data_IF_067498068084
#
_entry.id   IF_067498068084
#
_cell.length_a   1.000
_cell.length_b   1.000
_cell.length_c   1.000
_cell.angle_alpha   90.00
_cell.angle_beta   90.00
_cell.angle_gamma   90.00
#
_symmetry.space_group_name_H-M   'P 1'
#
loop_
_entity.id
_entity.type
_entity.pdbx_description
1 polymer ?
#
# COMPACT_ATOMS: atom_id res chain seq x y z
N UNK A 1 -27.55 -10.77 8.36
CA UNK A 1 -27.12 -11.25 6.73
C UNK A 1 -26.34 -10.21 6.06
N UNK A 2 -25.69 -10.11 5.18
CA UNK A 2 -24.60 -9.31 4.74
C UNK A 2 -25.27 -9.23 2.74
N UNK A 3 -25.08 -8.67 2.48
CA UNK A 3 -25.14 -7.90 0.69
C UNK A 3 -23.57 -8.20 -0.06
N UNK A 4 -24.17 -8.45 -1.15
CA UNK A 4 -22.80 -7.78 -2.00
C UNK A 4 -23.42 -6.39 -2.46
N UNK A 5 -21.46 -5.87 -1.98
CA UNK A 5 -22.27 -4.04 -2.18
C UNK A 5 -20.55 -3.99 -3.50
N UNK A 6 -20.26 -4.71 -4.17
CA UNK A 6 -19.00 -4.78 -4.53
C UNK A 6 -18.41 -5.96 -4.96
N UNK A 7 -17.19 -5.44 -5.75
CA UNK A 7 -15.73 -6.48 -6.00
C UNK A 7 -14.82 -5.45 -5.70
N UNK A 8 -13.47 -6.82 -5.83
CA UNK A 8 -11.89 -6.49 -5.83
C UNK A 8 -11.36 -6.96 -6.46
N UNK A 9 -10.24 -6.83 -7.19
CA UNK A 9 -9.09 -7.15 -7.52
C UNK A 9 -7.79 -6.70 -7.37
N UNK A 10 -6.77 -7.21 -8.12
CA UNK A 10 -5.51 -6.66 -7.89
C UNK A 10 -4.80 -6.54 -8.88
N UNK A 11 -3.74 -5.09 -8.99
CA UNK A 11 -2.94 -4.78 -10.18
C UNK A 11 -1.35 -4.58 -9.60
N UNK A 12 -1.07 -6.01 -9.73
CA UNK A 12 0.31 -5.59 -9.01
C UNK A 12 1.49 -5.07 -9.64
N UNK A 13 1.71 -4.15 -9.52
CA UNK A 13 2.82 -3.31 -10.04
C UNK A 13 2.73 -2.21 -10.83
N UNK A 14 1.44 -2.13 -11.13
CA UNK A 14 0.54 -0.94 -12.50
C UNK A 14 0.06 -0.38 -11.87
N UNK A 15 0.05 -0.07 -10.64
CA UNK A 15 -1.07 0.80 -8.99
C UNK A 15 -2.44 0.93 -9.68
N UNK A 16 -3.71 1.22 -9.44
CA UNK A 16 -4.59 1.30 -8.92
C UNK A 16 -5.83 1.61 -10.45
N UNK A 17 -5.97 1.22 -10.98
CA UNK A 17 -6.74 1.68 -12.47
C UNK A 17 -7.52 0.36 -12.71
N UNK A 18 -8.69 0.95 -13.86
CA UNK A 18 -9.70 -0.04 -14.20
C UNK A 18 -9.29 -0.21 -15.98
N UNK A 19 -8.62 -1.43 -16.38
CA UNK A 19 -8.70 -1.94 -17.98
C UNK A 19 -10.15 -1.88 -18.95
N UNK A 20 -10.02 -2.28 -19.87
CA UNK A 20 -11.52 -2.79 -20.36
C UNK A 20 -11.84 -3.68 -19.89
N UNK A 21 -11.48 -4.72 -19.60
CA UNK A 21 -11.94 -5.91 -19.06
C UNK A 21 -12.57 -5.66 -17.64
N UNK A 22 -11.86 -4.93 -16.65
CA UNK A 22 -12.53 -4.49 -15.70
C UNK A 22 -14.00 -3.75 -15.84
N UNK A 23 -13.35 -2.61 -16.67
CA UNK A 23 -14.51 -1.66 -17.36
C UNK A 23 -15.94 -2.66 -17.15
N UNK A 24 -15.65 -3.74 -18.52
CA UNK A 24 -17.06 -4.34 -18.57
C UNK A 24 -17.48 -5.25 -17.39
N UNK A 25 -16.65 -5.63 -16.46
CA UNK A 25 -17.19 -6.48 -15.43
C UNK A 25 -17.81 -5.69 -14.51
N UNK A 26 -17.25 -4.31 -14.13
CA UNK A 26 -17.98 -3.40 -13.31
C UNK A 26 -19.65 -2.65 -13.93
N UNK A 27 -19.22 -2.86 -14.98
CA UNK A 27 -20.46 -2.49 -15.96
C UNK A 27 -21.70 -3.60 -15.82
N UNK A 28 -21.58 -4.71 -15.57
CA UNK A 28 -22.44 -6.08 -15.22
C UNK A 28 -22.62 -6.31 -13.94
N UNK A 29 -21.62 -5.95 -12.73
CA UNK A 29 -22.19 -5.84 -11.22
C UNK A 29 -23.09 -4.31 -11.20
N UNK A 30 -22.35 -2.92 -12.23
CA UNK A 30 -23.50 -2.15 -11.77
C UNK A 30 -24.98 -2.35 -12.38
N UNK A 31 -25.41 -3.45 -13.19
CA UNK A 31 -26.41 -3.48 -13.55
C UNK A 31 -27.32 -4.06 -12.75
N UNK A 32 -26.88 -5.29 -11.67
CA UNK A 32 -27.14 -6.39 -10.52
C UNK A 32 -27.42 -4.96 -9.09
N UNK A 33 -26.58 -4.09 -9.08
CA UNK A 33 -26.54 -3.07 -8.02
C UNK A 33 -26.05 -1.90 -8.33
N UNK A 34 -26.58 -1.10 -8.26
CA UNK A 34 -26.78 0.40 -8.62
C UNK A 34 -25.22 1.39 -8.39
N UNK A 35 -25.42 0.85 -7.05
CA UNK A 35 -23.79 0.96 -5.99
C UNK A 35 -22.83 0.48 -5.69
N UNK A 36 -22.79 -0.46 -6.63
CA UNK A 36 -21.98 -1.37 -6.90
C UNK A 36 -19.88 -0.71 -6.84
N UNK A 37 -19.42 -0.90 -6.26
CA UNK A 37 -17.59 -0.78 -5.88
C UNK A 37 -16.68 -1.14 -6.69
N UNK A 38 -15.89 -1.28 -7.80
CA UNK A 38 -14.91 -1.72 -7.90
C UNK A 38 -13.86 -1.47 -7.42
N UNK A 39 -12.96 -2.21 -6.31
CA UNK A 39 -11.41 -1.76 -5.25
C UNK A 39 -10.74 -2.38 -6.18
N UNK A 40 -9.54 -1.48 -5.87
CA UNK A 40 -8.30 -2.20 -6.95
C UNK A 40 -7.06 -1.97 -5.67
N UNK A 41 -6.47 -2.92 -5.37
CA UNK A 41 -5.12 -3.32 -4.49
C UNK A 41 -4.14 -4.03 -5.53
N UNK A 42 -2.83 -2.76 -5.57
CA UNK A 42 -0.96 -3.21 -6.09
C UNK A 42 -0.38 -3.52 -4.78
N UNK A 43 -0.23 -4.81 -4.29
CA UNK A 43 -0.02 -5.04 -3.25
C UNK A 43 1.47 -5.16 -3.46
N UNK A 44 1.99 -5.02 -4.48
CA UNK A 44 3.57 -4.71 -4.73
C UNK A 44 4.12 -3.35 -4.63
N UNK A 45 3.58 -2.44 -4.85
CA UNK A 45 3.75 -0.81 -4.65
C UNK A 45 3.37 -0.68 -2.86
N UNK A 46 2.38 -1.30 -2.68
CA UNK A 46 2.26 -1.24 -1.12
C UNK A 46 2.94 -1.74 -0.34
N UNK A 47 3.62 -0.81 0.69
CA UNK A 47 4.46 -1.09 1.28
C UNK A 47 4.49 -0.31 2.99
N UNK A 48 5.44 -0.71 3.74
CA UNK A 48 4.97 -0.50 5.47
C UNK A 48 4.70 0.98 5.62
N UNK A 49 3.81 1.98 6.07
CA UNK A 49 2.82 2.93 6.19
C UNK A 49 2.44 3.59 4.97
N UNK A 50 2.20 2.94 3.80
CA UNK A 50 1.73 3.19 2.57
C UNK A 50 1.02 1.85 1.70
N UNK A 51 -0.39 1.83 1.64
CA UNK A 51 -1.33 1.14 1.11
C UNK A 51 -2.08 1.45 -0.21
N UNK A 52 -1.74 0.88 -1.43
CA UNK A 52 -2.03 1.40 -2.29
C UNK A 52 -3.04 0.48 -3.40
N UNK A 53 -4.12 1.90 -2.61
CA UNK A 53 -5.60 1.14 -2.86
C UNK A 53 -6.35 1.98 -3.26
N UNK A 54 -7.27 2.22 -4.04
CA UNK A 54 -8.23 3.19 -4.88
C UNK A 54 -9.57 2.32 -5.21
N UNK A 55 -11.08 2.64 -4.74
CA UNK A 55 -11.92 2.45 -5.37
C UNK A 55 -12.76 3.58 -6.51
N UNK A 56 -13.21 2.68 -7.45
CA UNK A 56 -13.82 3.25 -9.04
C UNK A 56 -15.04 3.11 -8.78
N UNK A 57 -15.82 3.63 -9.99
CA UNK A 57 -17.17 3.63 -9.92
C UNK A 57 -17.33 4.03 -11.65
N UNK A 58 -18.10 3.61 -11.92
CA UNK A 58 -17.87 3.90 -13.95
C UNK A 58 -19.19 5.45 -13.87
N UNK A 59 -18.59 6.13 -15.14
CA UNK A 59 -19.70 7.51 -15.21
C UNK A 59 -20.70 6.73 -16.14
N UNK A 60 -21.83 6.82 -16.45
CA UNK A 60 -22.74 6.61 -17.21
C UNK A 60 -22.60 7.81 -18.56
N UNK A 61 -22.55 7.14 -19.63
CA UNK A 61 -22.00 7.81 -20.99
C UNK A 61 -23.11 8.73 -21.41
N UNK A 62 -24.59 8.57 -21.03
CA UNK A 62 -25.36 9.79 -21.57
C UNK A 62 -25.28 10.66 -20.19
N UNK A 63 -25.24 10.76 -19.19
CA UNK A 63 -24.12 11.59 -18.37
C UNK A 63 -23.61 13.02 -18.70
N UNK A 64 -22.47 12.35 -19.57
CA UNK A 64 -21.50 12.97 -19.86
C UNK A 64 -21.95 14.10 -21.38
N UNK A 65 -22.81 13.30 -21.72
CA UNK A 65 -23.36 14.09 -23.62
C UNK A 65 -24.15 15.16 -22.89
N UNK A 66 -24.76 14.48 -21.86
CA UNK A 66 -25.51 15.89 -20.91
C UNK A 66 -24.57 17.13 -20.20
N UNK A 67 -23.31 17.09 -20.16
CA UNK A 67 -22.85 17.90 -19.62
C UNK A 67 -22.77 17.75 -17.96
N UNK A 68 -23.62 16.74 -17.69
CA UNK A 68 -23.84 16.94 -16.14
C UNK A 68 -22.43 15.84 -15.12
N UNK A 69 -21.99 16.79 -14.33
CA UNK A 69 -20.98 16.27 -13.00
C UNK A 69 -21.79 14.84 -12.65
N UNK A 70 -21.05 13.70 -12.87
CA UNK A 70 -21.67 12.38 -12.43
C UNK A 70 -21.45 12.06 -10.76
N UNK A 71 -20.11 13.01 -10.29
CA UNK A 71 -20.24 12.90 -9.15
C UNK A 71 -21.05 14.04 -8.13
N UNK A 72 -21.61 13.24 -6.94
CA UNK A 72 -22.46 13.84 -6.01
C UNK A 72 -21.51 14.17 -5.33
N UNK A 73 -21.32 15.85 -5.03
CA UNK A 73 -19.83 16.71 -4.25
C UNK A 73 -20.94 16.97 -2.79
N UNK A 74 -20.92 15.31 -2.27
CA UNK A 74 -21.04 15.35 -0.46
C UNK A 74 -19.94 16.19 0.19
N UNK A 75 -19.66 17.72 0.25
CA UNK A 75 -18.97 18.15 0.73
C UNK A 75 -17.58 18.29 0.82
N UNK A 76 -16.77 19.57 2.10
CA UNK A 76 -15.15 19.84 1.61
C UNK A 76 -14.43 19.18 2.11
N UNK A 77 -14.45 17.95 2.08
CA UNK A 77 -13.26 16.47 2.42
C UNK A 77 -12.89 15.59 1.08
N UNK A 78 -13.22 16.38 0.33
CA UNK A 78 -12.31 15.64 -1.20
C UNK A 78 -11.32 16.06 -1.47
N UNK A 79 -10.34 15.72 -0.62
CA UNK A 79 -8.92 15.83 -1.46
C UNK A 79 -9.25 14.65 -2.10
N UNK A 80 -9.39 14.75 -3.31
CA UNK A 80 -8.93 13.35 -4.14
C UNK A 80 -7.34 12.86 -4.30
N UNK A 81 -6.92 12.22 -3.60
CA UNK A 81 -5.42 11.84 -4.10
C UNK A 81 -4.98 11.98 -6.00
N UNK A 82 -4.07 13.09 -5.82
CA UNK A 82 -3.81 13.36 -6.88
C UNK A 82 -3.90 11.77 -8.05
N UNK A 83 -4.52 11.54 -9.00
CA UNK A 83 -4.50 10.73 -9.40
C UNK A 83 -2.97 10.27 -10.17
N UNK A 84 -3.05 9.19 -10.33
CA UNK A 84 -1.43 8.69 -11.29
C UNK A 84 -1.87 8.56 -12.67
N UNK A 85 -0.82 9.12 -13.03
CA UNK A 85 -0.67 9.67 -15.11
C UNK A 85 -1.03 8.36 -15.65
N UNK A 86 -0.90 6.98 -15.17
CA UNK A 86 -1.44 6.12 -15.25
C UNK A 86 -2.97 5.93 -15.44
N UNK A 87 -3.58 6.22 -14.64
CA UNK A 87 -4.92 6.10 -14.05
C UNK A 87 -5.27 6.93 -15.28
N UNK A 88 -4.97 8.25 -15.29
CA UNK A 88 -5.76 9.46 -16.43
C UNK A 88 -5.18 8.55 -17.73
N UNK A 89 -4.02 8.63 -18.02
CA UNK A 89 -4.73 7.41 -19.63
C UNK A 89 -5.31 6.47 -20.11
N UNK A 90 -5.44 5.45 -18.42
CA UNK A 90 -6.78 4.22 -18.53
C UNK A 90 -8.34 5.05 -18.44
N UNK A 91 -8.10 6.37 -18.48
CA UNK A 91 -10.03 6.78 -18.71
C UNK A 91 -10.51 7.40 -17.26
N UNK A 92 -9.48 7.53 -16.35
CA UNK A 92 -10.14 8.20 -15.63
C UNK A 92 -10.29 9.69 -15.58
N UNK A 93 -11.76 10.08 -15.01
CA UNK A 93 -12.58 11.10 -15.06
C UNK A 93 -13.24 11.12 -16.32
N UNK A 94 -12.81 9.81 -17.62
CA UNK A 94 -13.80 9.67 -19.03
C UNK A 94 -14.40 8.65 -18.57
N UNK A 95 -14.21 7.16 -18.37
CA UNK A 95 -15.43 6.41 -17.97
C UNK A 95 -15.95 5.86 -16.85
N UNK A 96 -14.44 6.09 -15.42
CA UNK A 96 -15.15 6.11 -14.35
C UNK A 96 -14.58 7.07 -13.17
N UNK A 97 -14.51 7.29 -12.26
CA UNK A 97 -14.40 8.25 -11.41
C UNK A 97 -13.94 7.58 -9.91
N UNK A 98 -12.64 8.14 -9.57
CA UNK A 98 -12.38 7.52 -7.76
C UNK A 98 -12.83 7.97 -6.69
N UNK A 99 -13.05 6.95 -5.63
CA UNK A 99 -13.96 7.31 -4.70
C UNK A 99 -12.93 7.82 -3.40
N UNK A 100 -13.23 8.39 -2.52
CA UNK A 100 -12.28 8.57 -1.38
C UNK A 100 -12.42 7.07 -0.69
N UNK A 101 -11.32 6.50 -0.15
CA UNK A 101 -11.58 5.21 0.56
C UNK A 101 -11.23 6.31 2.45
N UNK A 102 -12.10 5.61 3.30
CA UNK A 102 -11.73 6.34 4.60
C UNK A 102 -11.84 4.88 5.48
N UNK A 103 -10.68 4.82 6.56
CA UNK A 103 -11.05 3.75 7.66
C UNK A 103 -11.11 4.08 8.68
N UNK A 104 -12.20 2.99 9.65
CA UNK A 104 -12.92 3.08 10.25
C UNK A 104 -12.19 1.84 11.69
N UNK A 105 -11.55 2.37 12.53
CA UNK A 105 -10.65 1.60 13.69
C UNK A 105 -11.73 1.80 14.69
N UNK A 106 -11.77 0.47 15.54
CA UNK A 106 -12.13 0.43 16.57
C UNK A 106 -11.69 0.47 17.70
N UNK A 107 -11.91 0.61 19.06
CA UNK A 107 -10.85 0.72 19.92
C UNK A 107 -10.36 -0.67 20.29
N UNK A 108 -11.48 -1.47 19.97
CA UNK A 108 -10.98 -2.87 20.52
C UNK A 108 -10.10 -3.72 19.79
N UNK A 109 -10.08 -3.35 18.22
CA UNK A 109 -9.51 -3.67 17.10
C UNK A 109 -8.13 -3.10 17.37
N UNK A 110 -7.71 -1.84 17.99
CA UNK A 110 -6.73 -1.23 17.98
C UNK A 110 -5.92 -1.63 18.85
N UNK A 111 -6.69 -2.01 20.09
CA UNK A 111 -6.01 -2.78 20.95
C UNK A 111 -5.40 -4.13 20.64
N UNK A 112 -6.58 -4.90 20.06
CA UNK A 112 -6.05 -6.18 19.65
C UNK A 112 -4.30 -6.55 18.86
N UNK A 113 -4.15 -5.24 17.58
CA UNK A 113 -3.47 -5.12 16.69
C UNK A 113 -1.78 -4.97 17.30
N UNK A 114 -2.09 -3.67 18.40
CA UNK A 114 -0.98 -3.40 19.14
C UNK A 114 -0.72 -4.71 20.19
N UNK A 115 -1.41 -5.27 20.50
CA UNK A 115 -0.89 -6.29 21.45
C UNK A 115 -0.20 -7.62 20.72
N UNK A 116 -0.77 -7.28 19.28
CA UNK A 116 0.09 -8.54 18.17
C UNK A 116 2.26 -8.09 18.66
N UNK A 117 2.14 -7.13 18.13
CA UNK A 117 3.31 -6.39 18.02
C UNK A 117 4.02 -6.37 19.16
N UNK A 118 3.52 -6.52 20.63
CA UNK A 118 4.26 -6.80 21.25
C UNK A 118 5.76 -7.68 21.42
N UNK A 119 6.98 -7.60 22.07
CA UNK A 119 7.67 -8.25 21.74
C UNK A 119 7.07 -9.70 23.21
N UNK A 120 7.71 -11.07 23.32
CA UNK A 120 6.96 -12.11 24.59
C UNK A 120 7.36 -10.61 25.47
N UNK A 121 6.76 -11.29 26.86
CA UNK A 121 7.27 -10.33 27.84
C UNK A 121 8.44 -11.66 28.36
N UNK A 122 8.48 -13.20 28.13
CA UNK A 122 9.55 -14.33 28.17
C UNK A 122 10.56 -13.28 27.72
N UNK A 123 10.96 -12.84 26.57
CA UNK A 123 12.29 -12.31 25.98
C UNK A 123 12.66 -11.58 26.84
N UNK A 124 12.37 -10.75 27.76
CA UNK A 124 12.64 -9.63 28.44
C UNK A 124 13.23 -10.65 29.87
N UNK A 125 12.66 -11.96 30.49
CA UNK A 125 13.11 -12.24 31.20
C UNK A 125 13.89 -13.57 31.51
N UNK A 126 14.35 -14.13 30.06
CA UNK A 126 15.04 -14.88 29.56
C UNK A 126 16.42 -14.34 29.49
N UNK A 127 17.58 -14.77 30.02
CA UNK A 127 18.61 -14.47 30.07
C UNK A 127 19.31 -15.49 29.03
N UNK A 128 20.15 -14.89 27.85
CA UNK A 128 20.52 -15.78 27.38
C UNK A 128 21.95 -16.38 28.04
N UNK A 129 22.04 -17.73 27.63
CA UNK A 129 23.56 -18.04 27.65
C UNK A 129 24.76 -17.42 27.70
N UNK A 130 25.45 -17.44 29.03
CA UNK A 130 26.19 -16.23 29.35
C UNK A 130 27.82 -16.66 28.43
N UNK A 131 28.12 -17.99 28.23
CA UNK A 131 28.77 -18.71 27.18
C UNK A 131 28.70 -18.26 25.81
N UNK A 132 27.28 -18.27 25.65
CA UNK A 132 27.02 -18.09 23.72
C UNK A 132 26.85 -16.62 23.73
N UNK A 133 26.52 -16.02 24.42
CA UNK A 133 26.87 -14.62 24.79
C UNK A 133 27.81 -14.11 24.27
N UNK A 134 28.95 -14.69 25.28
CA UNK A 134 30.08 -13.94 25.45
C UNK A 134 31.36 -14.57 24.31
N UNK A 135 30.51 -15.70 23.56
CA UNK A 135 31.35 -16.06 22.48
C UNK A 135 31.05 -15.61 21.51
N UNK A 136 29.41 -15.00 20.88
CA UNK A 136 28.97 -13.83 19.95
C UNK A 136 29.77 -12.99 20.59
N UNK A 137 29.77 -12.51 21.01
CA UNK A 137 30.71 -10.89 20.77
C UNK A 137 31.78 -10.99 21.28
N UNK A 138 32.91 -11.46 21.26
CA UNK A 138 33.84 -12.18 20.41
C UNK A 138 34.04 -11.69 19.02
N UNK A 139 33.16 -12.84 18.71
CA UNK A 139 32.78 -13.10 17.08
C UNK A 139 32.49 -11.80 16.19
N UNK A 140 31.43 -11.27 17.05
CA UNK A 140 30.69 -9.58 16.25
C UNK A 140 32.40 -8.33 16.11
N UNK A 141 32.65 -8.66 17.39
CA UNK A 141 34.24 -7.68 17.35
C UNK A 141 35.33 -8.37 16.55
N UNK A 142 35.62 -9.14 16.48
CA UNK A 142 36.38 -9.71 15.40
C UNK A 142 36.48 -9.70 14.27
N UNK A 143 34.91 -9.98 13.91
CA UNK A 143 34.58 -9.25 12.19
C UNK A 143 34.21 -8.08 12.04
N UNK A 144 33.92 -7.34 13.39
CA UNK A 144 33.96 -5.81 13.22
C UNK A 144 35.48 -5.37 12.91
N UNK A 145 36.21 -5.59 13.56
CA UNK A 145 37.85 -5.34 13.30
C UNK A 145 38.42 -5.55 11.94
N UNK A 146 38.07 -6.92 10.97
CA UNK A 146 38.42 -7.29 9.96
C UNK A 146 37.57 -6.14 9.16
N UNK A 147 36.81 -6.18 9.07
CA UNK A 147 35.85 -5.00 8.39
C UNK A 147 36.36 -3.22 8.41
N UNK A 148 36.81 -2.97 9.07
CA UNK A 148 37.30 -1.68 9.35
C UNK A 148 38.55 -1.86 9.16
N UNK A 149 39.52 -3.08 9.03
CA UNK A 149 40.56 -2.80 8.27
C UNK A 149 41.08 -2.97 7.03
N UNK A 150 39.67 -3.73 6.42
CA UNK A 150 39.32 -3.80 5.26
C UNK A 150 38.55 -2.01 4.45
N UNK A 151 38.00 -1.73 5.11
CA UNK A 151 37.46 -0.34 4.59
C UNK A 151 38.79 0.82 4.75
N UNK A 152 39.47 0.85 5.61
CA UNK A 152 40.83 1.48 5.63
C UNK A 152 41.82 0.79 4.77
N UNK A 153 41.48 0.25 4.10
CA UNK A 153 42.60 -0.27 2.69
C UNK A 153 42.07 0.28 1.71
N UNK A 154 40.77 -0.29 1.64
CA UNK A 154 39.92 0.54 0.50
C UNK A 154 39.79 2.14 0.39
N UNK A 155 39.79 2.85 1.22
CA UNK A 155 39.55 3.88 1.86
C UNK A 155 41.02 4.71 1.11
N UNK A 156 42.03 3.83 2.17
CA UNK A 156 43.72 4.36 1.68
C UNK A 156 43.62 4.38 0.12
N UNK A 157 43.68 3.16 -0.42
CA UNK A 157 43.49 2.75 -1.75
C UNK A 157 42.78 3.62 -2.80
N UNK A 158 41.58 4.02 -2.81
CA UNK A 158 40.52 5.26 -3.05
C UNK A 158 41.27 6.58 -3.17
N UNK A 159 41.69 6.82 -2.36
CA UNK A 159 43.35 8.39 -2.07
C UNK A 159 43.79 8.40 -2.72
N UNK A 160 44.64 7.05 -3.22
CA UNK A 160 45.75 7.02 -4.10
C UNK A 160 45.14 6.85 -5.66
N UNK A 161 43.91 6.83 -6.09
CA UNK A 161 43.76 6.47 -7.10
C UNK A 161 42.86 8.26 -8.08
N UNK A 162 42.50 8.60 -7.07
CA UNK A 162 41.85 10.24 -6.61
C UNK A 162 42.72 11.40 -6.62
N UNK A 163 43.88 10.84 -6.42
CA UNK A 163 44.66 11.98 -6.37
C UNK A 163 45.83 12.29 -7.35
#
# INVERSE_FOLDING_TARGET
PEMVVGWYHSHPGFGCWLSGVDINTQQSFEALSERAVAVVVDPIQSVKGKVVIDAFRLINPNMMVLGQEPRQTTSNLGHLNKPSIQALIHGLNRHYYSIAINYRKNELEQKMLLNLHKKSWVDGLQLQDYSDHCSLNEKTVQDMLDLAKNYHKVCSSWAHIVG
#
